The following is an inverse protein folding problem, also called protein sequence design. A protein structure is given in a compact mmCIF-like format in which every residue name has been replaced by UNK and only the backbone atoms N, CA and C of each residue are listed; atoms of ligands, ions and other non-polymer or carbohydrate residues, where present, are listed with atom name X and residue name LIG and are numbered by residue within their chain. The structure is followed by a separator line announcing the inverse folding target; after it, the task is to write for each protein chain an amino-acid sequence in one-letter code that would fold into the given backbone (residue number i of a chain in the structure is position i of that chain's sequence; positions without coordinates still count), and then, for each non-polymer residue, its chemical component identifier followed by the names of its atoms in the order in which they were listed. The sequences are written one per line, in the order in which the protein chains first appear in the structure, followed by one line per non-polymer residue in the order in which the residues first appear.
data_IF_498651867407
#
_entry.id   IF_498651867407
#
_cell.length_a   1.000
_cell.length_b   1.000
_cell.length_c   1.000
_cell.angle_alpha   90.00
_cell.angle_beta   90.00
_cell.angle_gamma   90.00
#
_symmetry.space_group_name_H-M   'P 1'
#
loop_
_entity.id
_entity.type
_entity.pdbx_description
1 polymer ?
#
# COMPACT_ATOMS: atom_id res chain seq x y z
N UNK A 1 23.45 -28.38 7.48
CA UNK A 1 22.41 -27.45 8.19
C UNK A 1 22.34 -26.91 6.73
N UNK A 2 20.90 -26.75 5.84
CA UNK A 2 20.51 -26.27 4.09
C UNK A 2 19.78 -24.85 5.09
N UNK A 3 20.57 -24.11 4.53
CA UNK A 3 19.75 -22.57 5.08
C UNK A 3 18.91 -22.60 3.33
N UNK A 4 17.74 -22.51 3.67
CA UNK A 4 16.78 -22.03 2.37
C UNK A 4 17.00 -20.73 1.65
N UNK A 5 16.98 -21.24 0.34
CA UNK A 5 17.34 -19.99 -0.72
C UNK A 5 16.81 -19.18 -0.79
N UNK A 6 16.95 -18.33 -0.48
CA UNK A 6 16.62 -16.76 0.11
C UNK A 6 15.97 -16.76 -1.31
N UNK A 7 14.36 -16.73 -1.19
CA UNK A 7 13.81 -15.78 -2.69
C UNK A 7 13.41 -14.52 -2.40
N UNK A 8 14.63 -14.37 -3.39
CA UNK A 8 14.67 -12.24 -3.68
C UNK A 8 13.65 -11.86 -4.09
N UNK A 9 13.11 -11.14 -2.96
CA UNK A 9 11.83 -10.34 -3.41
C UNK A 9 12.54 -9.27 -4.44
N UNK A 10 11.44 -9.33 -5.30
CA UNK A 10 11.30 -8.40 -6.31
C UNK A 10 10.98 -7.12 -6.29
N UNK A 11 11.84 -5.97 -6.29
CA UNK A 11 11.17 -4.74 -5.58
C UNK A 11 10.38 -4.00 -6.81
N UNK A 12 9.48 -3.46 -6.85
CA UNK A 12 8.41 -2.61 -7.53
C UNK A 12 8.60 -1.12 -7.60
N UNK A 13 8.66 -0.39 -8.14
CA UNK A 13 8.77 1.04 -8.32
C UNK A 13 7.17 1.30 -8.24
N UNK A 14 7.28 2.60 -7.20
CA UNK A 14 5.62 2.67 -7.12
C UNK A 14 6.25 4.95 -7.50
N UNK A 15 5.19 5.04 -8.28
CA UNK A 15 5.53 6.41 -8.87
C UNK A 15 4.29 6.99 -9.17
N UNK A 16 3.44 8.17 -9.38
CA UNK A 16 2.82 8.91 -9.32
C UNK A 16 1.52 8.94 -9.01
N UNK A 17 1.87 9.07 -7.41
CA UNK A 17 1.34 8.42 -6.38
C UNK A 17 0.30 9.31 -5.61
N UNK A 18 -0.88 9.28 -6.12
CA UNK A 18 -2.01 9.86 -5.58
C UNK A 18 -3.43 9.59 -4.25
N UNK A 19 -3.93 10.51 -3.90
CA UNK A 19 -5.02 10.04 -3.36
C UNK A 19 -6.48 10.50 -3.38
N UNK A 20 -7.36 10.26 -2.92
CA UNK A 20 -8.73 10.66 -3.46
C UNK A 20 -9.42 9.69 -2.13
N UNK A 21 -11.01 10.67 -1.36
CA UNK A 21 -11.45 10.35 -0.53
C UNK A 21 -12.22 8.75 -1.28
N UNK A 22 -12.27 7.98 -0.32
CA UNK A 22 -13.41 6.97 -0.75
C UNK A 22 -15.20 7.03 -1.37
N UNK A 23 -15.09 6.78 -2.29
CA UNK A 23 -16.57 7.09 -2.74
C UNK A 23 -17.44 6.55 -1.56
N UNK A 24 -18.77 7.13 -1.09
CA UNK A 24 -20.04 6.73 -0.11
C UNK A 24 -20.26 5.68 0.06
N UNK A 25 -20.20 4.97 -1.23
CA UNK A 25 -20.13 3.24 -1.43
C UNK A 25 -19.60 2.54 -0.42
N UNK A 26 -18.23 2.48 -0.35
CA UNK A 26 -17.35 2.47 -0.30
C UNK A 26 -16.91 2.44 1.45
N UNK A 27 -16.84 3.74 1.55
CA UNK A 27 -16.78 4.46 3.34
C UNK A 27 -17.70 3.73 4.14
N UNK A 28 -18.95 3.13 4.19
CA UNK A 28 -20.05 2.47 4.81
C UNK A 28 -18.73 1.23 4.98
N UNK A 29 -18.45 1.69 6.75
CA UNK A 29 -17.91 0.43 7.60
C UNK A 29 -15.97 0.79 7.60
N UNK A 30 -15.60 1.90 7.64
CA UNK A 30 -14.37 2.23 7.64
C UNK A 30 -14.36 2.72 9.45
N UNK A 31 -13.80 1.17 9.93
CA UNK A 31 -14.08 1.05 11.60
C UNK A 31 -12.09 1.21 11.69
N UNK A 32 -11.28 2.15 11.81
CA UNK A 32 -9.91 1.42 12.53
C UNK A 32 -10.09 0.16 13.53
N UNK A 33 -9.74 -1.24 12.55
CA UNK A 33 -9.87 -2.26 13.65
C UNK A 33 -8.81 -1.78 15.13
N UNK A 34 -9.84 -1.62 16.51
CA UNK A 34 -9.45 -1.79 17.66
C UNK A 34 -9.83 -0.23 18.20
N UNK A 35 -10.19 0.52 17.23
CA UNK A 35 -10.91 1.43 18.46
C UNK A 35 -12.03 2.01 18.01
N UNK A 36 -12.55 2.46 18.56
CA UNK A 36 -14.30 2.94 18.15
C UNK A 36 -14.27 4.14 17.51
N UNK A 37 -13.08 5.18 17.13
CA UNK A 37 -12.66 6.21 16.76
C UNK A 37 -13.32 6.58 15.25
N UNK A 38 -13.73 7.29 14.55
CA UNK A 38 -14.70 7.55 12.96
C UNK A 38 -13.23 7.94 12.30
N UNK A 39 -13.27 6.98 11.48
CA UNK A 39 -12.21 6.94 9.97
C UNK A 39 -12.99 7.66 9.05
N UNK A 40 -11.77 8.22 8.19
CA UNK A 40 -12.11 8.60 7.07
C UNK A 40 -10.90 7.77 6.51
N UNK A 41 -11.94 7.19 5.37
CA UNK A 41 -11.08 6.03 3.79
C UNK A 41 -10.73 7.46 2.95
N UNK A 42 -9.52 6.81 2.87
CA UNK A 42 -8.70 7.39 1.41
C UNK A 42 -8.60 6.33 0.72
N UNK A 43 -8.20 6.34 -0.62
CA UNK A 43 -8.03 5.30 -1.76
C UNK A 43 -6.69 6.04 -2.04
N UNK A 44 -5.55 5.25 -2.05
CA UNK A 44 -4.34 5.70 -2.38
C UNK A 44 -4.14 5.16 -3.95
N UNK A 45 -3.59 5.50 -5.05
CA UNK A 45 -3.80 5.16 -6.47
C UNK A 45 -2.52 5.63 -7.03
N UNK A 46 -1.75 5.05 -7.78
CA UNK A 46 -0.42 5.39 -8.67
C UNK A 46 -0.18 4.61 -9.41
N UNK A 47 0.99 4.18 -9.98
CA UNK A 47 1.77 3.80 -11.01
C UNK A 47 2.78 2.72 -10.30
N UNK A 48 2.84 1.23 -10.58
CA UNK A 48 3.82 0.24 -10.32
C UNK A 48 4.36 -0.38 -11.39
N UNK A 49 5.59 0.15 -11.56
CA UNK A 49 6.64 -0.46 -13.02
C UNK A 49 7.36 -1.83 -11.99
N UNK A 50 7.23 -2.47 -13.12
CA UNK A 50 7.46 -4.06 -12.85
C UNK A 50 8.97 -4.21 -13.69
N UNK A 51 10.35 -4.18 -13.56
CA UNK A 51 11.39 -3.63 -14.45
C UNK A 51 11.35 -5.60 -14.79
N UNK A 52 10.99 -6.76 -14.44
CA UNK A 52 11.42 -7.79 -14.97
C UNK A 52 10.45 -8.20 -15.82
N UNK A 53 10.57 -9.35 -16.69
CA UNK A 53 9.72 -10.09 -17.85
C UNK A 53 9.02 -10.80 -17.14
N UNK A 54 8.66 -11.12 -15.85
CA UNK A 54 7.67 -12.06 -15.44
C UNK A 54 7.12 -11.00 -14.62
N UNK A 55 5.50 -11.46 -14.36
CA UNK A 55 4.76 -11.35 -13.47
C UNK A 55 5.15 -11.68 -11.81
N UNK A 56 4.87 -10.83 -10.84
CA UNK A 56 5.29 -10.34 -9.54
C UNK A 56 4.03 -10.63 -9.09
N UNK A 57 3.84 -11.32 -7.89
CA UNK A 57 3.20 -11.88 -7.16
C UNK A 57 2.97 -11.37 -5.99
N UNK A 58 1.95 -11.08 -5.26
CA UNK A 58 1.72 -10.96 -3.59
C UNK A 58 2.81 -9.65 -3.15
N UNK A 59 2.80 -8.57 -3.94
CA UNK A 59 3.53 -7.32 -4.11
C UNK A 59 3.33 -6.85 -2.97
N UNK A 60 3.63 -6.64 -1.83
CA UNK A 60 3.87 -5.66 -0.01
C UNK A 60 3.73 -4.69 -0.64
N UNK A 61 3.03 -3.43 -0.29
CA UNK A 61 3.32 -2.27 -0.40
C UNK A 61 3.49 -1.58 0.50
N UNK A 62 4.93 -1.21 0.78
CA UNK A 62 5.70 -0.39 1.89
C UNK A 62 5.08 1.24 1.71
N UNK A 63 5.08 1.87 2.58
CA UNK A 63 5.34 3.33 2.57
C UNK A 63 4.76 4.16 4.32
N UNK A 64 4.82 5.68 4.08
CA UNK A 64 4.83 6.43 5.26
C UNK A 64 3.64 7.08 4.92
N UNK A 65 2.85 7.49 5.14
CA UNK A 65 1.64 8.11 5.80
C UNK A 65 2.14 9.16 6.55
N UNK A 66 1.81 10.38 6.57
CA UNK A 66 1.60 11.74 7.33
C UNK A 66 0.38 12.36 7.57
N UNK A 67 0.00 13.26 8.47
CA UNK A 67 -0.71 14.44 7.77
C UNK A 67 -0.30 15.55 7.60
N UNK A 68 -1.17 16.67 7.67
CA UNK A 68 -0.56 18.24 7.44
C UNK A 68 0.14 18.40 8.42
N UNK A 69 0.75 18.15 9.58
CA UNK A 69 0.96 18.68 10.61
C UNK A 69 2.41 17.67 10.59
N UNK A 70 2.67 16.53 9.77
CA UNK A 70 3.56 15.44 9.55
C UNK A 70 3.90 14.21 10.97
N UNK A 71 2.44 14.26 11.18
CA UNK A 71 2.28 13.49 12.40
C UNK A 71 2.06 12.08 11.85
N UNK A 72 2.01 10.62 12.28
CA UNK A 72 2.34 9.72 11.50
C UNK A 72 0.85 9.50 11.75
N UNK A 73 0.46 9.00 10.45
CA UNK A 73 -1.32 8.59 10.48
C UNK A 73 -1.37 6.99 11.33
N UNK A 74 -0.15 6.48 10.70
CA UNK A 74 0.00 4.93 11.07
C UNK A 74 1.43 4.76 11.71
N UNK A 75 1.04 4.87 13.23
CA UNK A 75 2.36 4.68 13.99
C UNK A 75 3.20 3.33 14.35
N UNK A 76 2.79 2.17 13.65
CA UNK A 76 3.16 0.80 13.97
C UNK A 76 3.22 -0.31 12.15
N UNK A 77 2.52 0.60 11.69
CA UNK A 77 2.44 -0.43 10.31
C UNK A 77 3.05 0.51 9.24
N UNK A 78 4.59 -0.33 8.76
CA UNK A 78 4.63 0.23 7.36
C UNK A 78 4.90 -0.35 6.30
N UNK A 79 3.88 -1.75 5.99
CA UNK A 79 2.86 -2.18 5.58
C UNK A 79 1.48 -1.79 5.19
N UNK A 80 1.62 -1.51 4.13
CA UNK A 80 0.30 -0.55 3.89
C UNK A 80 -1.07 -0.92 3.27
N UNK A 81 -0.62 -2.20 2.66
CA UNK A 81 -1.09 -3.41 1.92
C UNK A 81 -0.57 -4.23 0.32
N UNK A 82 -1.69 -4.74 -0.01
CA UNK A 82 -0.59 -6.06 -1.15
C UNK A 82 -1.36 -5.57 -2.49
N UNK A 83 -0.35 -5.86 -3.47
CA UNK A 83 -0.69 -5.75 -4.94
C UNK A 83 -1.38 -7.60 -5.46
N UNK A 84 -2.13 -8.26 -5.57
CA UNK A 84 -1.90 -9.51 -5.96
C UNK A 84 -1.26 -9.84 -6.89
N UNK A 85 -1.18 -9.33 -8.05
CA UNK A 85 -0.43 -9.30 -9.69
C UNK A 85 0.04 -8.33 -9.74
N UNK A 86 1.80 -7.88 -10.23
CA UNK A 86 2.01 -6.42 -10.90
C UNK A 86 2.90 -7.38 -12.64
N UNK A 87 1.94 -7.03 -13.27
CA UNK A 87 2.47 -7.91 -14.76
C UNK A 87 3.95 -6.84 -15.25
N UNK A 88 4.86 -7.39 -16.33
CA UNK A 88 5.41 -6.64 -16.93
C UNK A 88 5.10 -5.65 -17.23
N UNK A 89 6.42 -4.43 -17.08
CA UNK A 89 6.43 -2.84 -17.32
C UNK A 89 5.66 -2.13 -16.48
N UNK A 90 4.58 -1.25 -17.04
CA UNK A 90 3.53 -0.46 -15.79
C UNK A 90 2.42 -1.01 -15.75
N UNK A 91 1.73 -0.94 -14.58
CA UNK A 91 0.41 -1.23 -14.35
C UNK A 91 -0.11 -0.35 -13.17
N UNK A 92 -1.49 0.29 -13.39
CA UNK A 92 -2.00 1.37 -12.56
C UNK A 92 -2.05 0.00 -11.13
N UNK A 93 -2.23 0.89 -9.87
CA UNK A 93 -2.67 0.19 -8.46
C UNK A 93 -3.62 0.62 -7.90
N UNK A 94 -4.20 0.25 -7.07
CA UNK A 94 -5.19 1.12 -5.92
C UNK A 94 -4.90 0.33 -4.49
N UNK A 95 -4.51 1.00 -3.25
CA UNK A 95 -4.39 0.80 -1.85
C UNK A 95 -5.66 1.80 -1.19
N UNK A 96 -6.89 1.09 -0.68
CA UNK A 96 -7.92 1.13 0.74
C UNK A 96 -6.89 1.56 1.84
N UNK A 97 -6.88 3.00 2.19
CA UNK A 97 -6.20 2.87 4.13
C UNK A 97 -7.70 3.90 4.84
N UNK A 98 -7.69 3.46 5.98
CA UNK A 98 -8.18 3.83 6.80
C UNK A 98 -7.40 4.97 7.65
N UNK A 99 -7.94 6.61 7.65
CA UNK A 99 -6.83 7.33 8.16
C UNK A 99 -8.40 7.92 9.53
N UNK A 100 -7.57 8.34 10.86
CA UNK A 100 -8.67 8.71 11.75
C UNK A 100 -9.12 9.99 11.76
N UNK A 101 -10.57 10.33 11.80
CA UNK A 101 -11.10 10.88 11.30
C UNK A 101 -10.90 12.74 11.86
N UNK A 102 -9.79 12.63 12.89
CA UNK A 102 -9.10 14.09 13.61
C UNK A 102 -7.91 14.42 13.00
N UNK A 103 -7.27 13.52 12.14
CA UNK A 103 -6.32 13.72 11.67
C UNK A 103 -6.24 14.94 10.62
N UNK A 104 -5.36 16.22 10.24
CA UNK A 104 -5.91 17.37 8.79
C UNK A 104 -5.36 16.42 7.36
N UNK A 105 -5.80 17.27 6.90
CA UNK A 105 -5.61 17.24 5.31
C UNK A 105 -4.91 18.01 4.61
N UNK A 106 -3.83 18.34 3.80
CA UNK A 106 -3.54 17.22 2.94
C UNK A 106 -2.60 15.75 3.56
N UNK A 107 -3.09 14.89 3.58
CA UNK A 107 -1.49 13.54 3.31
C UNK A 107 -0.55 13.85 2.57
N UNK A 108 0.31 13.16 3.26
CA UNK A 108 1.70 13.10 2.90
C UNK A 108 1.98 12.15 2.68
N UNK A 109 1.97 11.24 1.49
CA UNK A 109 2.76 10.19 1.07
C UNK A 109 4.31 10.48 0.49
N UNK A 110 5.11 9.12 1.15
CA UNK A 110 6.19 9.36 1.60
C UNK A 110 6.82 8.04 1.42
N UNK A 111 8.27 8.00 0.79
CA UNK A 111 8.88 6.74 0.69
C UNK A 111 8.27 5.30 0.12
N UNK A 112 6.96 5.52 -0.74
CA UNK A 112 6.41 4.05 -1.45
C UNK A 112 7.19 3.03 -2.18
N UNK A 113 6.72 2.00 -1.68
CA UNK A 113 7.62 1.04 -2.56
C UNK A 113 6.93 -0.51 -2.54
N UNK A 114 7.23 -1.07 -3.52
CA UNK A 114 6.46 -2.39 -3.15
C UNK A 114 7.43 -3.46 -3.41
N UNK A 115 7.15 -4.84 -3.18
CA UNK A 115 8.05 -5.69 -3.18
C UNK A 115 7.29 -7.04 -2.96
N UNK A 116 7.04 -7.93 -3.81
CA UNK A 116 6.78 -9.54 -4.04
C UNK A 116 7.28 -10.25 -4.47
N UNK A 117 6.65 -11.63 -5.00
CA UNK A 117 7.92 -12.96 -5.22
C UNK A 117 7.76 -13.17 -7.02
N UNK A 118 8.67 -13.67 -7.21
CA UNK A 118 8.77 -14.13 -9.20
C UNK A 118 7.86 -15.16 -9.51
N UNK A 119 7.26 -15.95 -8.10
CA UNK A 119 6.22 -16.72 -8.45
C UNK A 119 5.03 -17.06 -7.35
N UNK A 120 4.07 -17.66 -7.48
CA UNK A 120 3.20 -17.52 -6.59
C UNK A 120 3.34 -18.13 -5.37
N UNK A 121 3.03 -17.63 -4.25
CA UNK A 121 3.18 -18.11 -3.28
C UNK A 121 2.27 -19.28 -2.91
N UNK A 122 2.25 -20.54 -2.71
CA UNK A 122 1.33 -21.18 -2.59
C UNK A 122 1.37 -21.56 -0.87
N UNK A 123 0.34 -21.26 -0.65
CA UNK A 123 -0.19 -21.39 1.06
C UNK A 123 -0.45 -22.79 1.72
#
# INVERSE_FOLDING_TARGET
MYSPTAIALTQIRLFDITYKECPPEIAKGAVTSGTTMAANCFLVTGKAENPTYKTVYDADIFGRIYDANNDPVMQNRTRLGSIPEVPPGISDFELRISVAANQPTPLKLKQFKAAGFGAQVRK
#
